data_IF_710182199646
#
_entry.id   IF_710182199646
#
_cell.length_a   1.000
_cell.length_b   1.000
_cell.length_c   1.000
_cell.angle_alpha   90.00
_cell.angle_beta   90.00
_cell.angle_gamma   90.00
#
_symmetry.space_group_name_H-M   'P 1'
#
loop_
_entity.id
_entity.type
_entity.pdbx_description
1 polymer ?
#
# COMPACT_ATOMS: atom_id res chain seq x y z
N UNK A 1 -21.30 14.13 8.76
CA UNK A 1 -21.32 12.48 9.27
C UNK A 1 -21.65 11.97 8.46
N UNK A 2 -21.33 11.19 7.61
CA UNK A 2 -21.99 9.63 7.21
C UNK A 2 -20.37 9.09 6.31
N UNK A 3 -19.90 7.67 6.92
CA UNK A 3 -19.41 7.02 5.98
C UNK A 3 -20.12 5.68 6.62
N UNK A 4 -20.88 5.11 5.42
CA UNK A 4 -21.79 3.88 5.76
C UNK A 4 -20.62 2.55 5.86
N UNK A 5 -21.39 1.93 6.97
CA UNK A 5 -20.31 0.62 7.53
C UNK A 5 -20.74 -0.62 6.15
N UNK A 6 -20.00 -1.51 5.49
CA UNK A 6 -20.57 -2.08 4.71
C UNK A 6 -19.27 -3.05 4.80
N UNK A 7 -19.50 -4.53 5.76
CA UNK A 7 -17.42 -5.13 6.10
C UNK A 7 -17.25 -6.34 4.95
N UNK A 8 -16.30 -5.90 4.14
CA UNK A 8 -15.81 -7.16 3.70
C UNK A 8 -14.29 -7.14 3.42
N UNK A 9 -13.78 -7.44 4.73
CA UNK A 9 -12.39 -7.30 5.08
C UNK A 9 -11.46 -8.94 4.41
N UNK A 10 -10.67 -8.47 3.49
CA UNK A 10 -10.22 -9.80 2.80
C UNK A 10 -8.81 -10.16 4.15
N UNK A 11 -9.24 -11.53 4.68
CA UNK A 11 -8.63 -12.19 5.97
C UNK A 11 -7.11 -12.02 5.75
N UNK A 12 -6.55 -11.46 6.96
CA UNK A 12 -4.86 -11.61 7.11
C UNK A 12 -3.87 -12.94 7.67
N UNK A 13 -3.44 -13.28 6.92
CA UNK A 13 -2.73 -14.21 7.39
C UNK A 13 -1.67 -13.99 7.92
N UNK A 14 -0.90 -12.94 8.60
CA UNK A 14 0.15 -12.33 9.22
C UNK A 14 -0.89 -11.77 10.39
N UNK A 15 -0.64 -11.82 11.64
CA UNK A 15 -1.23 -11.25 12.65
C UNK A 15 -0.99 -9.53 12.90
N UNK A 16 -0.07 -9.38 12.09
CA UNK A 16 0.76 -8.18 12.34
C UNK A 16 -0.12 -7.45 11.41
N UNK A 17 -0.36 -7.53 10.20
CA UNK A 17 -1.71 -6.70 8.92
C UNK A 17 -2.33 -6.43 9.63
N UNK A 18 -3.22 -5.40 9.20
CA UNK A 18 -4.08 -4.96 9.41
C UNK A 18 -5.75 -5.22 8.48
N UNK A 19 -6.88 -5.65 8.48
CA UNK A 19 -7.33 -5.38 7.62
C UNK A 19 -7.98 -4.43 6.57
N UNK A 20 -7.07 -4.59 4.85
CA UNK A 20 -7.65 -3.50 3.73
C UNK A 20 -8.59 -3.03 3.88
N UNK A 21 -8.75 -1.22 3.88
CA UNK A 21 -9.87 -0.83 4.33
C UNK A 21 -10.61 -0.23 2.97
N UNK A 22 -12.15 -0.78 2.79
CA UNK A 22 -12.64 -0.80 1.63
C UNK A 22 -12.52 0.57 0.90
N UNK A 23 -12.41 1.44 1.25
CA UNK A 23 -12.05 2.88 0.86
C UNK A 23 -10.21 2.62 -0.32
N UNK A 24 -9.72 1.87 0.32
CA UNK A 24 -8.38 1.87 -0.39
C UNK A 24 -8.80 0.56 -1.38
N UNK A 25 -9.16 -0.81 -1.35
CA UNK A 25 -9.44 -1.79 -2.22
C UNK A 25 -10.39 -0.67 -3.81
N UNK A 26 -11.37 0.69 -3.35
CA UNK A 26 -12.25 0.63 -4.00
C UNK A 26 -10.84 1.63 -5.39
N UNK A 27 -10.09 2.57 -4.26
CA UNK A 27 -9.46 3.42 -5.26
C UNK A 27 -8.80 2.80 -6.08
N UNK A 28 -7.90 1.31 -5.74
CA UNK A 28 -6.98 0.16 -6.40
C UNK A 28 -8.06 -0.17 -7.73
N UNK A 29 -9.22 -0.43 -7.51
CA UNK A 29 -10.08 -0.97 -8.48
C UNK A 29 -10.30 -0.26 -9.56
N UNK A 30 -10.26 1.09 -9.11
CA UNK A 30 -10.48 2.22 -9.92
C UNK A 30 -9.09 2.71 -11.39
N UNK A 31 -8.14 1.89 -10.52
CA UNK A 31 -7.07 1.83 -11.18
C UNK A 31 -5.43 2.97 -10.58
N UNK A 32 -5.89 2.93 -9.26
CA UNK A 32 -5.09 3.91 -8.48
C UNK A 32 -3.61 2.71 -8.35
N UNK A 33 -2.88 3.23 -8.16
CA UNK A 33 -1.68 2.09 -8.13
C UNK A 33 -1.25 2.27 -6.19
N UNK A 34 -1.30 0.52 -5.93
CA UNK A 34 -1.66 0.08 -4.60
C UNK A 34 -0.86 0.69 -3.40
N UNK A 35 0.52 0.65 -4.00
CA UNK A 35 1.61 1.28 -3.11
C UNK A 35 1.21 2.94 -2.44
N UNK A 36 1.01 3.77 -3.75
CA UNK A 36 0.41 5.39 -3.70
C UNK A 36 -0.70 5.37 -2.54
N UNK A 37 -1.76 4.84 -3.24
CA UNK A 37 -3.41 4.34 -2.34
C UNK A 37 -2.96 4.05 -1.32
N UNK A 38 -1.92 3.16 -0.60
CA UNK A 38 -1.72 3.07 0.62
C UNK A 38 -1.22 3.59 1.45
N UNK A 39 0.00 4.12 0.46
CA UNK A 39 1.17 5.81 1.26
C UNK A 39 -0.32 6.83 1.54
N UNK A 40 -1.05 7.43 1.05
CA UNK A 40 -1.66 8.06 0.80
C UNK A 40 -2.73 8.37 1.77
N UNK A 41 -3.61 6.92 2.06
CA UNK A 41 -4.11 6.44 2.78
C UNK A 41 -3.60 6.53 4.76
N UNK A 42 -2.55 6.28 4.49
CA UNK A 42 -1.63 6.37 5.64
C UNK A 42 -1.03 7.54 6.07
N UNK A 43 -1.38 8.45 4.89
CA UNK A 43 -1.16 10.30 5.44
C UNK A 43 0.30 10.32 5.19
N UNK A 44 0.79 9.34 4.39
CA UNK A 44 2.65 9.21 4.32
C UNK A 44 2.94 10.06 2.93
N UNK A 45 4.25 11.13 3.08
CA UNK A 45 5.01 11.33 2.04
C UNK A 45 5.52 10.50 1.26
N UNK A 46 5.94 10.61 0.29
CA UNK A 46 6.93 9.65 -0.58
C UNK A 46 8.43 9.32 0.27
N UNK A 47 8.77 10.65 0.59
CA UNK A 47 10.37 10.78 1.53
C UNK A 47 9.63 10.26 2.99
N UNK A 48 8.97 9.96 3.01
CA UNK A 48 8.43 9.56 4.79
C UNK A 48 8.50 8.41 4.61
N UNK A 49 7.74 7.91 3.88
CA UNK A 49 7.63 6.16 3.13
C UNK A 49 9.23 5.42 2.86
N UNK A 50 9.78 6.04 2.32
CA UNK A 50 10.91 5.64 1.80
C UNK A 50 12.29 5.32 2.49
N UNK A 51 12.07 6.72 3.29
CA UNK A 51 13.38 6.78 4.29
C UNK A 51 12.99 5.32 5.38
N UNK A 52 11.65 5.09 6.02
CA UNK A 52 11.17 4.32 6.80
C UNK A 52 11.35 2.96 6.13
N UNK A 53 11.69 2.74 4.75
CA UNK A 53 11.68 1.33 4.22
C UNK A 53 13.15 1.16 3.59
N UNK A 54 14.34 2.36 4.28
CA UNK A 54 15.29 2.38 3.61
C UNK A 54 15.63 2.22 1.78
N UNK A 55 15.17 3.07 1.43
CA UNK A 55 15.39 3.12 -0.08
C UNK A 55 14.94 4.50 -0.21
N UNK A 56 15.49 4.74 -1.71
CA UNK A 56 15.41 6.57 -2.01
C UNK A 56 14.04 6.70 -2.72
N UNK A 57 13.50 7.94 -2.58
CA UNK A 57 12.19 8.48 -3.17
C UNK A 57 11.93 8.35 -4.17
N UNK A 58 13.20 9.22 -4.86
CA UNK A 58 12.90 8.63 -6.60
C UNK A 58 12.81 7.39 -6.75
N UNK A 59 13.50 5.81 -6.29
CA UNK A 59 12.81 4.89 -6.47
C UNK A 59 11.37 4.40 -5.92
N UNK A 60 10.94 5.13 -4.95
CA UNK A 60 9.66 4.96 -4.85
C UNK A 60 8.73 5.61 -5.43
N UNK A 61 9.12 7.10 -6.12
CA UNK A 61 7.97 7.22 -7.10
C UNK A 61 8.24 6.86 -8.14
N UNK A 62 9.91 5.84 -8.92
CA UNK A 62 8.72 4.95 -10.13
C UNK A 62 8.45 3.87 -10.22
N UNK A 63 8.65 3.20 -8.84
CA UNK A 63 7.44 2.22 -8.31
C UNK A 63 6.02 2.31 -8.22
N UNK A 64 5.72 3.59 -7.79
CA UNK A 64 4.48 4.13 -7.91
C UNK A 64 3.82 4.25 -8.97
N UNK A 65 4.73 5.12 -10.00
CA UNK A 65 4.03 4.96 -11.43
C UNK A 65 4.60 3.54 -11.92
N UNK A 66 4.40 2.64 -11.89
CA UNK A 66 4.90 1.71 -12.32
C UNK A 66 5.87 1.58 -13.88
N UNK A 67 7.21 2.40 -13.47
CA UNK A 67 7.73 2.29 -14.34
C UNK A 67 9.05 1.30 -14.06
N UNK A 68 9.16 0.30 -13.10
CA UNK A 68 10.36 -0.18 -12.65
C UNK A 68 9.25 -1.55 -11.50
N UNK A 69 9.00 -2.65 -11.66
CA UNK A 69 8.85 -3.37 -10.81
C UNK A 69 9.77 -3.73 -9.84
N UNK A 70 9.39 -3.73 -8.31
CA UNK A 70 10.19 -3.43 -7.44
C UNK A 70 10.61 -4.94 -6.91
N UNK A 71 12.04 -5.10 -6.12
CA UNK A 71 11.94 -6.78 -5.58
C UNK A 71 10.60 -6.98 -4.47
N UNK A 72 10.80 -8.01 -4.10
CA UNK A 72 10.06 -8.43 -3.36
C UNK A 72 10.23 -8.21 -2.15
N UNK A 73 11.37 -8.22 -1.38
CA UNK A 73 11.83 -7.52 -0.55
C UNK A 73 11.98 -6.32 -0.21
N UNK A 74 11.54 -5.03 -1.02
CA UNK A 74 11.60 -3.75 -0.79
C UNK A 74 9.54 -3.96 -1.06
N UNK A 75 9.21 -4.69 -1.53
CA UNK A 75 7.63 -4.78 -1.44
C UNK A 75 6.85 -5.18 0.22
N UNK A 76 7.85 -5.99 0.26
CA UNK A 76 7.47 -6.35 1.54
C UNK A 76 7.61 -5.46 3.09
N UNK A 77 8.90 -4.85 3.09
CA UNK A 77 9.14 -4.05 3.75
C UNK A 77 8.19 -2.52 3.01
N UNK A 78 7.91 -2.25 2.44
CA UNK A 78 6.62 -1.08 2.04
C UNK A 78 5.26 -1.64 2.68
N UNK A 79 4.80 -3.29 2.64
CA UNK A 79 4.20 -3.68 2.92
C UNK A 79 3.19 -3.34 4.33
N UNK A 80 4.78 -4.41 5.08
CA UNK A 80 4.94 -4.34 6.88
C UNK A 80 5.24 -2.79 6.95
N UNK A 81 5.46 -1.75 6.49
CA UNK A 81 5.61 -0.41 6.91
C UNK A 81 4.01 0.37 6.84
N UNK A 82 3.72 0.11 5.76
CA UNK A 82 1.82 0.10 5.60
C UNK A 82 1.44 -0.57 6.61
N UNK A 83 1.21 -1.48 7.41
CA UNK A 83 0.11 -2.15 7.84
C UNK A 83 -0.50 -2.72 7.31
N UNK A 84 -0.43 -3.24 5.19
CA UNK A 84 -1.14 -3.77 4.36
C UNK A 84 -0.55 -5.34 4.01
N UNK A 85 -1.31 -5.88 3.98
CA UNK A 85 -0.86 -7.72 3.14
C UNK A 85 -0.34 -7.26 1.66
N UNK A 86 1.04 -7.64 1.77
CA UNK A 86 1.69 -7.41 1.04
C UNK A 86 1.04 -7.99 -0.48
N UNK A 87 0.18 -9.13 -0.77
CA UNK A 87 -0.27 -9.18 -1.99
C UNK A 87 -1.27 -8.60 -2.73
N UNK A 88 -1.29 -7.45 -1.47
CA UNK A 88 -2.53 -5.75 -2.44
C UNK A 88 -1.49 -5.23 -2.98
N UNK A 89 -0.19 -4.88 -2.83
CA UNK A 89 0.88 -4.69 -3.29
C UNK A 89 1.27 -4.97 -5.12
N UNK A 90 1.09 -6.20 -4.65
CA UNK A 90 2.01 -7.37 -6.20
C UNK A 90 0.68 -7.53 -7.19
N UNK A 91 -0.89 -7.80 -6.52
CA UNK A 91 -1.94 -7.87 -7.46
C UNK A 91 -1.95 -6.30 -8.39
N UNK A 92 -1.31 -6.41 -9.97
CA UNK A 92 -0.59 -5.61 -10.85
C UNK A 92 -1.03 -6.39 -12.30
#
# INVERSE_FOLDING_TARGET
MNKPTDTKTKAVDNPDDEPVPQSVLEEIEAGGHPIKVCREYRGLSREQLARAVDISEEYLARLEAGEVRGAFDAISKIAHRLRMPTDILIEQ
#
